data_IF_804002797596
#
_entry.id   IF_804002797596
#
_cell.length_a   1.000
_cell.length_b   1.000
_cell.length_c   1.000
_cell.angle_alpha   90.00
_cell.angle_beta   90.00
_cell.angle_gamma   90.00
#
_symmetry.space_group_name_H-M   'P 1'
#
loop_
_entity.id
_entity.type
_entity.pdbx_description
1 polymer ?
#
# COMPACT_ATOMS: atom_id res chain seq x y z
N UNK A 1 3.02 -15.46 13.30
CA UNK A 1 2.63 -15.09 12.02
C UNK A 1 3.65 -14.54 11.43
N UNK A 2 4.51 -14.64 10.26
CA UNK A 2 5.29 -13.25 9.95
C UNK A 2 4.80 -12.86 8.63
N UNK A 3 4.43 -11.70 9.29
CA UNK A 3 3.62 -10.38 8.63
C UNK A 3 4.20 -10.30 7.13
N UNK A 4 5.89 -9.79 7.37
CA UNK A 4 6.35 -9.26 6.21
C UNK A 4 6.27 -10.65 4.98
N UNK A 5 5.92 -12.07 5.65
CA UNK A 5 6.22 -12.83 4.55
C UNK A 5 4.59 -13.06 4.20
N UNK A 6 3.41 -12.71 5.06
CA UNK A 6 2.49 -12.86 3.76
C UNK A 6 2.11 -11.54 3.48
N UNK A 7 1.98 -10.55 3.49
CA UNK A 7 1.90 -9.76 2.70
C UNK A 7 3.21 -9.92 1.52
N UNK A 8 4.11 -10.38 1.18
CA UNK A 8 4.63 -10.62 0.05
C UNK A 8 3.93 -11.90 -0.36
N UNK A 9 3.14 -12.59 0.16
CA UNK A 9 2.22 -13.55 -0.56
C UNK A 9 1.13 -12.88 -1.63
N UNK A 10 0.24 -12.38 -0.07
CA UNK A 10 -0.76 -11.37 -1.01
C UNK A 10 -0.30 -10.25 -2.05
N UNK A 11 1.05 -9.64 -2.05
CA UNK A 11 1.43 -8.91 -3.07
C UNK A 11 1.62 -9.76 -4.18
N UNK A 12 2.17 -10.59 -4.63
CA UNK A 12 2.37 -11.76 -5.27
C UNK A 12 1.03 -12.15 -5.86
N UNK A 13 0.16 -12.42 -5.21
CA UNK A 13 -0.85 -12.94 -5.86
C UNK A 13 -2.20 -12.23 -6.17
N UNK A 14 -1.84 -10.86 -6.16
CA UNK A 14 -3.09 -9.50 -6.20
C UNK A 14 -2.35 -8.75 -7.35
N UNK A 15 -1.20 -8.72 -7.48
CA UNK A 15 -0.48 -7.99 -8.63
C UNK A 15 -1.05 -8.03 -9.97
N UNK A 16 -2.01 -8.10 -10.68
CA UNK A 16 -2.46 -8.72 -11.95
C UNK A 16 -2.59 -7.20 -12.66
N UNK A 17 -2.89 -6.51 -11.95
CA UNK A 17 -3.04 -4.85 -12.82
C UNK A 17 -1.03 -4.15 -13.10
N UNK A 18 -1.59 -4.06 -13.69
CA UNK A 18 0.04 -3.20 -14.36
C UNK A 18 -0.07 -1.59 -14.17
N UNK A 19 1.17 -0.81 -12.89
CA UNK A 19 0.99 0.28 -12.73
C UNK A 19 0.60 0.29 -11.01
N UNK A 20 -0.05 -0.94 -10.69
CA UNK A 20 0.35 -0.87 -9.05
C UNK A 20 1.15 -1.77 -8.08
N UNK A 21 1.62 -0.87 -7.47
CA UNK A 21 2.84 -1.81 -6.26
C UNK A 21 2.32 -1.92 -4.86
N UNK A 22 2.24 -2.87 -4.82
CA UNK A 22 2.07 -3.66 -3.01
C UNK A 22 3.42 -3.65 -2.54
N UNK A 23 3.58 -3.46 -0.96
CA UNK A 23 5.25 -3.58 -0.42
C UNK A 23 4.73 -3.23 1.14
N UNK A 24 5.42 -4.08 2.09
CA UNK A 24 5.97 -3.95 3.56
C UNK A 24 6.90 -3.29 3.59
N UNK A 25 6.63 -1.99 4.50
CA UNK A 25 7.84 -1.03 4.73
C UNK A 25 7.98 -1.03 6.41
N UNK A 26 9.17 -1.19 6.11
CA UNK A 26 9.68 -1.22 7.95
C UNK A 26 10.02 -2.75 8.87
N UNK A 27 10.44 -2.58 9.79
CA UNK A 27 9.92 -3.98 10.76
C UNK A 27 8.69 -4.22 10.79
N UNK A 28 7.65 -5.15 9.89
CA UNK A 28 6.55 -5.68 10.13
C UNK A 28 6.79 -6.60 10.98
N UNK A 29 5.64 -6.79 12.07
CA UNK A 29 6.15 -7.25 13.56
C UNK A 29 5.93 -9.24 13.16
N UNK A 30 5.96 -9.70 14.44
CA UNK A 30 5.63 -11.61 14.14
C UNK A 30 4.43 -11.36 14.96
N UNK A 31 2.99 -11.38 14.21
CA UNK A 31 1.86 -11.79 15.15
C UNK A 31 1.16 -12.76 15.92
N UNK A 32 0.78 -12.85 16.44
CA UNK A 32 0.26 -14.24 17.78
C UNK A 32 -1.08 -14.33 17.43
N UNK A 33 -1.52 -14.76 16.13
CA UNK A 33 -3.05 -14.44 15.31
C UNK A 33 -3.06 -15.97 14.42
N UNK A 34 -4.24 -16.50 13.86
CA UNK A 34 -4.25 -17.26 12.96
C UNK A 34 -3.86 -16.61 11.54
N UNK A 35 -3.44 -17.76 11.10
CA UNK A 35 -2.94 -17.32 9.05
C UNK A 35 -4.15 -16.93 8.38
N UNK A 36 -5.41 -17.60 8.65
CA UNK A 36 -6.82 -17.29 7.62
C UNK A 36 -7.29 -15.79 7.47
N UNK A 37 -7.43 -15.66 9.36
CA UNK A 37 -8.07 -13.97 9.52
C UNK A 37 -7.26 -13.24 9.28
N UNK A 38 -6.07 -13.46 9.59
CA UNK A 38 -4.86 -11.83 9.26
C UNK A 38 -4.80 -11.81 7.77
N UNK A 39 -4.77 -13.43 6.74
CA UNK A 39 -4.61 -13.40 4.95
C UNK A 39 -6.05 -12.85 5.11
N UNK A 40 -6.94 -13.13 5.31
CA UNK A 40 -8.14 -12.14 5.00
C UNK A 40 -8.26 -10.70 4.97
N UNK A 41 -7.67 -10.17 6.33
CA UNK A 41 -8.36 -8.62 6.79
C UNK A 41 -6.79 -7.98 6.27
N UNK A 42 -5.80 -8.73 5.78
CA UNK A 42 -4.83 -7.96 4.70
C UNK A 42 -5.48 -7.75 3.17
N UNK A 43 -6.19 -9.40 3.09
CA UNK A 43 -6.39 -9.11 1.40
C UNK A 43 -7.56 -7.94 1.09
N UNK A 44 -8.54 -7.73 2.31
CA UNK A 44 -9.54 -7.16 2.29
C UNK A 44 -9.45 -5.72 2.07
N UNK A 45 -8.50 -5.17 2.89
CA UNK A 45 -7.76 -3.92 2.71
C UNK A 45 -6.98 -3.28 1.95
N UNK A 46 -6.17 -4.52 0.99
CA UNK A 46 -5.74 -4.30 -0.14
C UNK A 46 -6.41 -4.06 -1.35
N UNK A 47 -7.55 -5.00 -1.33
CA UNK A 47 -8.76 -4.88 -2.26
C UNK A 47 -9.40 -3.39 -2.11
N UNK A 48 -9.24 -2.87 -1.19
CA UNK A 48 -10.32 -2.15 -0.55
C UNK A 48 -9.97 -0.27 -1.38
N UNK A 49 -7.94 -0.87 -0.87
CA UNK A 49 -7.11 0.11 -1.17
C UNK A 49 -7.19 0.14 -3.25
N UNK A 50 -7.12 -0.98 -3.62
CA UNK A 50 -7.49 -0.60 -5.26
C UNK A 50 -8.64 -0.51 -5.63
N UNK A 51 -9.94 -0.89 -5.30
CA UNK A 51 -10.66 -0.58 -5.93
C UNK A 51 -11.52 1.11 -5.24
N UNK A 52 -10.90 1.89 -4.49
CA UNK A 52 -11.37 2.87 -4.45
C UNK A 52 -10.18 4.18 -4.87
N UNK A 53 -9.39 3.57 -5.39
CA UNK A 53 -8.15 4.16 -6.03
C UNK A 53 -8.58 5.02 -7.12
N UNK A 54 -8.93 5.98 -7.33
CA UNK A 54 -8.86 6.85 -8.65
C UNK A 54 -7.13 6.99 -9.56
N UNK A 55 -7.35 6.06 -10.14
CA UNK A 55 -6.19 6.14 -11.36
C UNK A 55 -5.77 4.77 -11.71
N UNK A 56 -4.81 4.35 -12.54
CA UNK A 56 -4.02 3.52 -13.15
C UNK A 56 -2.88 3.21 -12.79
N UNK A 57 -2.31 4.01 -11.70
CA UNK A 57 -0.66 3.67 -10.90
C UNK A 57 -1.17 4.03 -9.80
N UNK A 58 -1.16 3.40 -9.05
CA UNK A 58 -1.22 3.00 -7.28
C UNK A 58 0.20 2.52 -6.53
N UNK A 59 0.50 2.69 -5.45
CA UNK A 59 1.45 2.44 -4.38
C UNK A 59 0.33 1.96 -3.07
N UNK A 60 0.48 0.56 -2.51
CA UNK A 60 -0.08 0.62 -1.22
C UNK A 60 0.87 0.18 -0.71
N UNK A 61 1.42 0.83 0.21
CA UNK A 61 2.43 0.45 1.83
C UNK A 61 1.85 0.07 3.24
N UNK A 62 2.21 -1.20 3.22
CA UNK A 62 1.43 -1.59 4.43
C UNK A 62 2.70 -1.58 5.80
N UNK A 63 2.33 -0.48 6.36
CA UNK A 63 3.75 -0.55 7.33
C UNK A 63 3.01 -1.26 8.98
N UNK A 64 3.38 -1.14 9.57
CA UNK A 64 3.34 -1.47 11.30
C UNK A 64 3.77 -0.04 12.14
N UNK A 65 3.12 0.32 13.56
CA UNK A 65 3.69 1.04 14.39
C UNK A 65 3.34 0.34 15.84
N UNK A 66 4.04 0.59 16.73
CA UNK A 66 3.92 0.49 17.93
C UNK A 66 3.29 1.24 18.52
N UNK A 67 2.16 1.33 19.46
CA UNK A 67 1.24 2.13 19.74
C UNK A 67 1.96 2.19 21.39
N UNK A 68 2.87 1.45 22.27
CA UNK A 68 3.01 2.23 22.88
C UNK A 68 2.25 1.95 24.02
N UNK A 69 1.51 0.99 24.79
CA UNK A 69 0.86 1.08 25.82
C UNK A 69 1.34 -0.03 26.72
N UNK A 70 1.87 0.34 28.63
CA UNK A 70 1.82 -0.67 29.22
C UNK A 70 0.13 -1.06 29.72
N UNK A 71 -0.35 -2.04 29.14
CA UNK A 71 -1.15 -2.77 30.43
C UNK A 71 -0.72 -3.26 31.77
N UNK A 72 -1.70 -2.55 32.86
CA UNK A 72 -1.11 -2.89 34.42
C UNK A 72 -0.85 -4.13 34.86
N UNK A 73 -0.77 -5.06 34.07
CA UNK A 73 -0.24 -6.49 34.14
C UNK A 73 1.25 -7.22 33.77
N UNK A 74 2.24 -5.89 33.26
CA UNK A 74 3.65 -5.78 32.98
C UNK A 74 3.67 -7.06 31.78
N UNK A 75 2.93 -7.49 30.83
CA UNK A 75 3.02 -8.84 30.42
C UNK A 75 3.36 -7.49 28.93
N UNK A 76 4.37 -7.86 27.95
CA UNK A 76 4.56 -7.44 26.98
C UNK A 76 3.24 -7.40 25.16
N UNK A 77 2.44 -6.76 25.63
CA UNK A 77 1.85 -7.04 24.48
C UNK A 77 2.45 -6.66 23.04
N UNK A 78 2.49 -7.46 22.09
CA UNK A 78 2.87 -7.79 20.83
C UNK A 78 1.95 -6.64 20.02
N UNK A 79 2.55 -5.69 19.44
CA UNK A 79 1.79 -4.45 18.27
C UNK A 79 0.11 -4.84 18.45
N UNK A 80 -0.31 -3.85 18.85
CA UNK A 80 -1.79 -3.29 19.37
C UNK A 80 -2.65 -2.56 17.57
N UNK A 81 -1.39 -2.12 16.44
CA UNK A 81 -2.25 -1.06 15.28
C UNK A 81 -1.35 -1.44 13.81
N UNK A 82 -1.51 -2.50 12.87
CA UNK A 82 -1.10 -2.35 11.45
C UNK A 82 -1.81 -1.06 10.94
N UNK A 83 -1.00 -0.18 10.70
CA UNK A 83 -0.71 1.32 9.71
C UNK A 83 -1.10 1.10 8.61
N UNK A 84 -1.57 0.43 7.46
CA UNK A 84 -1.53 0.74 6.31
C UNK A 84 -1.89 2.34 5.23
N UNK A 85 -0.68 2.43 4.90
CA UNK A 85 -0.72 3.93 4.01
C UNK A 85 -0.28 3.70 2.18
N UNK A 86 -2.05 3.97 1.69
CA UNK A 86 -1.63 4.50 0.72
C UNK A 86 -1.14 5.63 -0.33
N UNK A 87 -0.46 5.48 -1.17
CA UNK A 87 0.28 6.63 -1.36
C UNK A 87 0.06 6.44 -2.74
N UNK A 88 -0.20 7.51 -3.74
CA UNK A 88 -0.69 7.09 -5.53
C UNK A 88 0.90 8.04 -5.26
N UNK A 89 1.43 7.24 -6.71
CA UNK A 89 2.83 8.05 -7.27
C UNK A 89 2.05 9.29 -7.44
N UNK A 90 2.57 10.64 -7.59
CA UNK A 90 2.44 11.61 -8.22
C UNK A 90 2.67 11.24 -9.93
N UNK A 91 1.23 10.56 -10.88
CA UNK A 91 1.75 10.73 -12.44
C UNK A 91 2.53 12.10 -12.84
N UNK A 92 3.35 11.74 -12.93
CA UNK A 92 4.05 12.57 -13.98
C UNK A 92 3.78 11.94 -15.46
N UNK A 93 2.51 12.09 -15.76
CA UNK A 93 1.95 12.80 -17.16
C UNK A 93 2.54 13.73 -17.68
N UNK A 94 4.06 13.27 -18.27
CA UNK A 94 4.28 14.13 -19.67
C UNK A 94 3.72 14.97 -20.35
N UNK A 95 3.07 15.68 -20.03
CA UNK A 95 2.80 16.99 -20.92
C UNK A 95 3.80 17.12 -22.34
N UNK A 96 4.16 16.77 -22.80
CA UNK A 96 4.57 16.97 -24.54
C UNK A 96 3.86 18.25 -24.69
N UNK A 97 4.53 19.42 -24.25
CA UNK A 97 4.56 21.03 -25.05
C UNK A 97 5.36 20.57 -26.20
N UNK A 98 4.96 19.89 -27.37
CA UNK A 98 4.80 19.90 -28.51
C UNK A 98 3.88 20.55 -28.86
N UNK A 99 4.22 22.09 -29.13
CA UNK A 99 3.20 22.62 -30.48
C UNK A 99 4.23 23.80 -30.78
N UNK A 100 4.49 23.61 -32.02
CA UNK A 100 5.04 23.89 -32.98
C UNK A 100 4.38 24.98 -33.32
N UNK A 101 4.45 26.44 -33.47
CA UNK A 101 3.73 27.25 -33.93
C UNK A 101 4.19 27.82 -35.56
N UNK A 102 3.78 27.08 -36.34
CA UNK A 102 3.83 27.35 -37.93
C UNK A 102 1.93 27.98 -38.23
N UNK A 103 2.54 29.08 -39.22
CA UNK A 103 1.48 29.54 -40.55
C UNK A 103 0.73 30.71 -39.40
N UNK A 104 0.63 31.78 -39.73
CA UNK A 104 0.67 32.43 -41.07
C UNK A 104 -1.39 32.85 -40.86
N UNK A 105 -1.25 34.20 -41.10
CA UNK A 105 -1.25 35.12 -42.20
C UNK A 105 -1.79 36.32 -41.71
N UNK A 106 -1.13 37.52 -42.84
CA UNK A 106 -2.14 38.94 -43.30
C UNK A 106 -3.22 39.56 -42.34
N UNK A 107 -2.57 40.83 -42.36
CA UNK A 107 -4.05 41.67 -42.19
C UNK A 107 -2.61 43.33 -41.33
#
# INVERSE_FOLDING_TARGET
MNTAELVTAIADDLTTRPGFVIEGVGPLPILRTGKAPLDTVLRNLVTNAFQHHDGDVGRVVVSAVSLGHLLPSGLPMTVRALRLRIASAPSRCSRRSGRSQSKGDLG
#
